data_IF_219060103453
#
_entry.id   IF_219060103453
#
_cell.length_a   1.000
_cell.length_b   1.000
_cell.length_c   1.000
_cell.angle_alpha   90.00
_cell.angle_beta   90.00
_cell.angle_gamma   90.00
#
_symmetry.space_group_name_H-M   'P 1'
#
loop_
_entity.id
_entity.type
_entity.pdbx_description
1 polymer ?
#
# COMPACT_ATOMS: atom_id res chain seq x y z
N UNK A 1 -25.91 18.51 10.26
CA UNK A 1 -25.24 17.43 10.70
C UNK A 1 -24.01 16.37 9.39
N UNK A 2 -23.24 16.43 9.65
CA UNK A 2 -22.26 17.06 10.39
C UNK A 2 -20.89 17.11 9.37
N UNK A 3 -20.55 17.78 8.44
CA UNK A 3 -19.61 18.42 7.90
C UNK A 3 -18.11 18.59 8.36
N UNK A 4 -18.64 18.83 9.84
CA UNK A 4 -17.12 19.43 10.20
C UNK A 4 -16.61 18.45 11.44
N UNK A 5 -16.38 17.67 10.99
CA UNK A 5 -15.46 16.17 11.95
C UNK A 5 -14.66 16.11 11.91
N UNK A 6 -14.11 16.27 10.52
CA UNK A 6 -12.81 15.88 9.40
C UNK A 6 -11.95 16.58 9.65
N UNK A 7 -11.87 17.62 9.91
CA UNK A 7 -10.24 18.58 10.11
C UNK A 7 -9.69 18.43 11.29
N UNK A 8 -9.66 17.71 12.28
CA UNK A 8 -8.97 18.00 13.40
C UNK A 8 -8.70 16.70 14.07
N UNK A 9 -8.51 15.28 13.71
CA UNK A 9 -7.38 14.18 13.55
C UNK A 9 -6.98 13.63 12.65
N UNK A 10 -6.28 14.74 11.91
CA UNK A 10 -5.52 14.05 10.66
C UNK A 10 -4.83 12.58 10.97
N UNK A 11 -5.24 12.04 9.61
CA UNK A 11 -5.12 10.23 9.65
C UNK A 11 -3.82 9.82 10.46
N UNK A 12 -4.16 8.54 11.24
CA UNK A 12 -2.30 8.04 11.22
C UNK A 12 -1.48 7.78 11.10
N UNK A 13 -1.15 8.20 9.39
CA UNK A 13 0.07 8.60 8.69
C UNK A 13 0.73 9.71 8.39
N UNK A 14 0.18 11.04 8.65
CA UNK A 14 0.27 11.96 9.03
C UNK A 14 0.86 12.20 10.35
N UNK A 15 0.40 11.50 11.44
CA UNK A 15 1.26 11.03 12.44
C UNK A 15 2.38 10.46 12.61
N UNK A 16 2.35 9.48 11.84
CA UNK A 16 3.57 8.85 11.97
C UNK A 16 4.69 9.59 11.04
N UNK A 17 4.45 10.50 9.91
CA UNK A 17 5.19 11.36 9.38
C UNK A 17 6.02 12.60 10.04
N UNK A 18 5.09 12.76 11.15
CA UNK A 18 5.44 13.84 12.19
C UNK A 18 6.60 13.37 13.14
N UNK A 19 6.30 12.11 13.42
CA UNK A 19 7.05 11.47 14.48
C UNK A 19 8.36 11.32 13.91
N UNK A 20 8.80 11.36 12.56
CA UNK A 20 9.75 10.61 11.50
C UNK A 20 10.56 11.89 11.48
N UNK A 21 9.79 13.21 11.17
CA UNK A 21 10.47 14.27 11.58
C UNK A 21 10.83 14.65 12.76
N UNK A 22 10.38 14.47 13.54
CA UNK A 22 10.68 14.93 15.44
C UNK A 22 12.42 13.83 15.37
N UNK A 23 12.17 12.66 14.92
CA UNK A 23 13.32 11.67 15.36
C UNK A 23 14.38 12.23 14.54
N UNK A 24 14.52 12.69 13.19
CA UNK A 24 15.33 12.48 12.60
C UNK A 24 16.42 14.30 13.02
N UNK A 25 17.76 13.74 13.21
CA UNK A 25 18.70 14.63 13.15
C UNK A 25 18.86 15.90 12.33
N UNK A 26 19.40 16.91 12.25
CA UNK A 26 19.41 17.80 10.88
C UNK A 26 20.30 17.17 9.80
N UNK A 27 20.16 17.01 8.83
CA UNK A 27 21.07 16.55 7.78
C UNK A 27 20.30 14.78 7.10
N UNK A 28 19.65 14.61 8.16
CA UNK A 28 19.09 13.13 8.52
C UNK A 28 18.26 13.00 7.00
N UNK A 29 17.71 11.93 6.53
CA UNK A 29 17.09 11.16 5.33
C UNK A 29 15.75 10.65 5.94
N UNK A 30 14.79 10.90 5.49
CA UNK A 30 13.25 9.48 5.25
C UNK A 30 12.74 9.57 3.85
N UNK A 31 12.91 7.50 3.63
CA UNK A 31 11.99 7.68 2.88
C UNK A 31 10.51 6.88 2.84
N UNK A 32 9.90 6.65 2.40
CA UNK A 32 8.07 6.02 2.51
C UNK A 32 8.26 5.77 1.24
N UNK A 33 8.01 3.92 1.01
CA UNK A 33 7.10 3.68 -0.77
C UNK A 33 5.84 3.42 0.23
N UNK A 34 4.74 3.34 -0.76
CA UNK A 34 3.86 3.31 -0.78
C UNK A 34 3.07 2.33 -2.48
N UNK A 35 2.52 1.35 -2.48
CA UNK A 35 1.93 0.76 -3.22
C UNK A 35 1.07 1.66 -3.69
N UNK A 36 0.64 1.58 -5.12
CA UNK A 36 -0.81 2.46 -5.68
C UNK A 36 -1.72 1.29 -5.73
N UNK A 37 -2.94 1.89 -4.87
CA UNK A 37 -3.49 1.07 -4.56
C UNK A 37 -4.41 -0.65 -5.46
N UNK A 38 -3.99 -1.54 -5.10
CA UNK A 38 -4.18 -2.56 -5.81
C UNK A 38 -5.57 -2.69 -5.97
N UNK A 39 -5.89 -2.70 -7.71
CA UNK A 39 -7.54 -2.90 -7.90
C UNK A 39 -8.14 -3.86 -7.20
N UNK A 40 -9.52 -3.79 -6.95
CA UNK A 40 -10.24 -4.61 -6.70
C UNK A 40 -10.37 -5.78 -6.61
N UNK A 41 -10.36 -6.69 -6.46
CA UNK A 41 -10.75 -8.11 -6.69
C UNK A 41 -11.92 -8.41 -6.69
N UNK A 42 -12.73 -7.57 -6.08
CA UNK A 42 -14.55 -7.12 -6.02
C UNK A 42 -14.53 -5.52 -6.14
N UNK A 43 -15.08 -5.38 -7.52
CA UNK A 43 -15.49 -3.88 -7.74
C UNK A 43 -16.54 -3.47 -6.62
N UNK A 44 -17.23 -4.69 -6.21
CA UNK A 44 -18.56 -3.84 -5.43
C UNK A 44 -18.46 -4.09 -4.00
N UNK A 45 -16.91 -4.44 -3.46
CA UNK A 45 -17.12 -4.59 -2.26
C UNK A 45 -15.87 -3.97 -1.59
N UNK A 46 -16.05 -3.37 -0.34
CA UNK A 46 -14.96 -2.59 -0.05
C UNK A 46 -14.07 -3.34 1.41
N UNK A 47 -12.89 -3.44 1.04
CA UNK A 47 -11.98 -4.06 2.20
C UNK A 47 -12.00 -3.72 3.25
N UNK A 48 -12.80 -4.41 5.00
CA UNK A 48 -13.34 -4.70 5.42
C UNK A 48 -12.59 -3.45 6.62
N UNK A 49 -11.18 -3.74 6.79
CA UNK A 49 -10.15 -2.45 7.13
C UNK A 49 -9.75 -1.17 6.85
N UNK A 50 -10.03 -1.66 5.28
CA UNK A 50 -8.92 -0.80 4.49
C UNK A 50 -9.52 0.75 4.81
N UNK A 51 -9.79 1.44 5.30
CA UNK A 51 -10.60 2.78 5.46
C UNK A 51 -9.16 3.95 5.30
N UNK A 52 -8.09 3.92 4.18
CA UNK A 52 -7.08 4.66 3.47
C UNK A 52 -8.02 5.77 2.86
N UNK A 53 -7.51 6.84 2.97
CA UNK A 53 -8.15 8.20 2.42
C UNK A 53 -7.92 7.95 0.58
N UNK A 54 -8.84 8.04 0.12
CA UNK A 54 -8.88 7.39 -1.12
C UNK A 54 -7.04 8.23 -2.47
N UNK A 55 -7.18 9.42 -1.52
CA UNK A 55 -5.59 10.48 -2.18
C UNK A 55 -4.69 9.75 -1.79
N UNK A 56 -4.54 8.44 -0.77
CA UNK A 56 -3.07 8.25 0.30
C UNK A 56 -1.96 7.62 -1.43
N UNK A 57 -2.64 7.19 -2.56
CA UNK A 57 -1.82 6.31 -3.58
C UNK A 57 -1.84 7.72 -4.54
N UNK A 58 -2.11 8.99 -4.39
CA UNK A 58 -1.71 10.09 -5.20
C UNK A 58 -0.45 10.80 -4.57
N UNK A 59 0.56 11.08 -5.87
CA UNK A 59 1.57 11.60 -5.30
C UNK A 59 1.47 13.05 -5.50
N UNK A 60 0.57 13.76 -5.33
CA UNK A 60 0.49 15.15 -5.06
C UNK A 60 0.05 15.05 -3.48
N UNK A 61 -0.62 14.31 -3.23
CA UNK A 61 -1.22 13.96 -1.31
C UNK A 61 0.16 13.95 -0.99
N UNK A 62 0.74 12.73 -1.10
CA UNK A 62 2.38 12.44 -0.77
C UNK A 62 3.13 13.90 -0.69
N UNK A 63 3.24 14.64 -1.62
CA UNK A 63 4.03 15.99 -1.41
C UNK A 63 3.73 16.69 -0.10
N UNK A 64 2.27 16.94 -0.63
CA UNK A 64 1.36 17.60 0.10
C UNK A 64 1.69 17.87 1.35
N UNK A 65 1.34 16.72 2.08
CA UNK A 65 1.47 15.74 3.41
C UNK A 65 2.54 16.07 4.20
N UNK A 66 3.92 15.99 3.19
CA UNK A 66 5.43 15.85 3.95
C UNK A 66 5.67 17.11 3.82
N UNK A 67 4.95 17.77 3.05
CA UNK A 67 6.27 19.28 3.17
C UNK A 67 5.14 20.08 4.30
N UNK A 68 3.76 19.48 4.55
CA UNK A 68 3.10 20.35 5.60
C UNK A 68 3.69 19.93 6.99
N UNK A 69 4.19 19.02 6.96
CA UNK A 69 5.16 18.19 8.31
C UNK A 69 6.10 18.90 8.70
N UNK A 70 6.67 19.80 7.89
CA UNK A 70 7.65 20.25 8.15
C UNK A 70 9.14 20.07 7.50
N UNK A 71 8.85 19.00 5.95
CA UNK A 71 9.54 18.89 5.38
C UNK A 71 10.28 19.92 4.07
N UNK A 72 9.49 20.92 4.04
CA UNK A 72 9.07 21.56 3.15
C UNK A 72 9.23 21.09 1.50
N UNK A 73 9.80 22.43 1.25
CA UNK A 73 10.03 21.91 -0.72
C UNK A 73 11.14 20.39 -0.96
N UNK A 74 11.77 19.80 -0.09
CA UNK A 74 13.24 19.49 0.04
C UNK A 74 12.61 17.31 -0.10
N UNK A 75 10.94 17.74 -0.13
CA UNK A 75 10.11 16.74 -0.67
C UNK A 75 10.08 15.88 -2.35
N UNK A 76 10.88 15.34 -2.31
CA UNK A 76 10.62 14.39 -3.73
C UNK A 76 10.18 13.25 -3.87
N UNK A 77 8.70 12.57 -4.56
CA UNK A 77 8.05 11.62 -4.73
C UNK A 77 8.26 11.07 -6.79
N UNK A 78 8.36 10.04 -6.32
CA UNK A 78 8.94 9.18 -7.70
C UNK A 78 8.47 8.01 -7.87
N UNK A 79 7.65 7.63 -9.02
CA UNK A 79 7.11 6.11 -8.97
C UNK A 79 8.12 5.47 -9.76
N UNK A 80 7.99 4.64 -8.71
CA UNK A 80 9.40 2.72 -9.41
C UNK A 80 8.21 1.55 -9.60
N UNK A 81 8.56 1.18 -10.17
CA UNK A 81 7.95 -0.39 -10.81
C UNK A 81 8.42 -1.30 -9.32
N UNK A 82 7.98 -1.23 -8.21
CA UNK A 82 8.19 -2.28 -7.07
C UNK A 82 7.59 -3.74 -7.51
N UNK A 83 7.75 -4.97 -6.88
CA UNK A 83 7.34 -6.34 -7.20
C UNK A 83 6.81 -7.08 -6.18
N UNK A 84 5.61 -7.57 -6.02
CA UNK A 84 5.90 -8.86 -4.76
C UNK A 84 6.58 -10.03 -5.80
N UNK A 85 7.42 -10.80 -5.46
CA UNK A 85 7.84 -12.52 -5.58
C UNK A 85 7.90 -13.20 -4.68
N UNK A 86 8.13 -14.28 -5.40
CA UNK A 86 8.62 -15.41 -4.23
C UNK A 86 8.97 -16.67 -5.42
N UNK A 87 10.07 -17.54 -4.47
CA UNK A 87 10.65 -18.45 -5.38
C UNK A 87 9.57 -19.78 -5.69
N UNK A 88 8.19 -19.59 -5.26
CA UNK A 88 7.06 -20.46 -5.79
C UNK A 88 5.86 -19.44 -5.95
N UNK A 89 5.53 -20.23 -6.99
CA UNK A 89 3.38 -20.01 -7.21
C UNK A 89 2.73 -20.22 -5.95
N UNK A 90 3.43 -21.46 -4.76
CA UNK A 90 2.73 -21.33 -3.59
C UNK A 90 2.99 -20.79 -2.89
N UNK A 91 4.57 -20.00 -2.74
CA UNK A 91 4.09 -19.17 -1.79
C UNK A 91 4.36 -17.84 -1.64
N UNK A 92 4.31 -17.21 -3.36
CA UNK A 92 3.74 -15.99 -3.53
C UNK A 92 2.32 -15.79 -3.02
N UNK A 93 1.41 -17.02 -3.45
CA UNK A 93 0.17 -16.63 -2.63
C UNK A 93 -0.17 -17.32 -1.12
N UNK A 94 0.89 -17.75 -0.85
CA UNK A 94 0.78 -17.63 1.06
C UNK A 94 1.32 -16.16 1.58
N UNK A 95 1.53 -15.72 0.73
CA UNK A 95 2.42 -14.01 1.29
C UNK A 95 1.07 -13.28 0.77
N UNK A 96 0.77 -13.17 -0.05
CA UNK A 96 -0.45 -12.37 -0.52
C UNK A 96 -1.51 -12.72 0.72
N UNK A 97 -1.96 -14.14 1.20
CA UNK A 97 -3.16 -15.10 1.72
C UNK A 97 -2.65 -14.08 3.34
N UNK A 98 -1.62 -13.92 3.40
CA UNK A 98 -1.29 -13.43 5.32
C UNK A 98 -2.13 -11.92 5.76
N UNK A 99 -2.93 -11.60 4.73
CA UNK A 99 -3.65 -10.62 4.94
C UNK A 99 -5.21 -10.53 4.95
N UNK A 100 -5.34 -12.13 4.70
CA UNK A 100 -7.17 -12.59 4.44
C UNK A 100 -7.63 -12.27 5.45
N UNK A 101 -7.69 -12.33 6.65
CA UNK A 101 -8.54 -11.74 7.64
C UNK A 101 -8.73 -10.24 7.64
N UNK A 102 -7.93 -9.28 7.23
CA UNK A 102 -8.41 -7.92 7.29
C UNK A 102 -9.37 -7.86 5.77
N UNK A 103 -9.29 -8.45 4.25
CA UNK A 103 -10.28 -8.18 3.89
C UNK A 103 -11.74 -9.07 3.60
N UNK A 104 -11.36 -10.43 4.61
CA UNK A 104 -12.23 -11.85 4.76
C UNK A 104 -12.97 -11.75 5.93
N UNK A 105 -12.79 -10.50 6.65
CA UNK A 105 -13.54 -10.46 7.84
C UNK A 105 -15.32 -10.60 7.86
N UNK A 106 -15.71 -10.86 8.88
CA UNK A 106 -17.20 -11.68 8.62
C UNK A 106 -17.90 -12.64 8.09
N UNK A 107 -16.77 -13.03 7.30
CA UNK A 107 -17.06 -14.74 6.74
C UNK A 107 -16.34 -15.79 7.15
N UNK A 108 -17.05 -16.86 6.85
CA UNK A 108 -16.22 -18.47 7.50
C UNK A 108 -15.11 -18.58 6.82
N UNK A 109 -14.21 -19.57 6.79
CA UNK A 109 -13.34 -20.36 6.60
C UNK A 109 -13.74 -21.12 5.71
N UNK A 110 -14.53 -21.45 5.54
CA UNK A 110 -15.78 -22.79 4.56
C UNK A 110 -15.94 -21.63 3.23
N UNK A 111 -15.98 -20.26 4.09
CA UNK A 111 -16.39 -19.44 2.42
C UNK A 111 -15.61 -18.72 1.48
N UNK A 112 -14.46 -19.18 1.87
CA UNK A 112 -12.70 -19.33 1.34
C UNK A 112 -12.10 -20.71 0.99
N UNK A 113 -12.76 -21.64 1.42
CA UNK A 113 -11.47 -22.85 0.67
C UNK A 113 -11.55 -23.12 -0.48
N UNK A 114 -10.49 -23.12 -0.86
CA UNK A 114 -9.82 -22.73 -2.36
C UNK A 114 -9.49 -21.31 -2.52
N UNK A 115 -9.86 -20.09 -1.72
CA UNK A 115 -9.46 -19.06 -2.37
C UNK A 115 -7.93 -18.75 -3.08
N UNK A 116 -7.06 -19.82 -2.16
CA UNK A 116 -5.60 -19.47 -2.49
C UNK A 116 -5.39 -20.17 -4.09
N UNK A 117 -6.34 -21.11 -4.49
CA UNK A 117 -6.22 -22.10 -5.92
C UNK A 117 -6.48 -20.90 -6.75
N UNK A 118 -7.62 -20.46 -6.53
CA UNK A 118 -8.32 -19.11 -7.45
C UNK A 118 -7.36 -18.26 -7.15
N UNK A 119 -6.65 -17.38 -6.48
CA UNK A 119 -6.14 -16.57 -6.68
C UNK A 119 -4.44 -16.76 -7.12
N UNK A 120 -4.12 -18.04 -7.15
CA UNK A 120 -2.80 -18.15 -7.94
C UNK A 120 -3.28 -18.40 -9.58
N UNK A 121 -4.25 -18.94 -10.04
CA UNK A 121 -5.05 -18.89 -11.13
C UNK A 121 -4.98 -17.22 -11.61
N UNK A 122 -5.68 -16.17 -10.45
CA UNK A 122 -6.15 -15.06 -11.01
C UNK A 122 -4.60 -14.05 -11.03
N UNK A 123 -3.69 -14.35 -10.51
CA UNK A 123 -2.86 -13.98 -10.60
C UNK A 123 -1.80 -13.78 -11.94
N UNK A 124 -1.62 -15.62 -12.54
CA UNK A 124 -1.29 -15.80 -13.85
C UNK A 124 -1.66 -15.02 -14.77
N UNK A 125 -3.23 -14.24 -14.96
CA UNK A 125 -3.93 -13.56 -15.59
C UNK A 125 -3.55 -12.43 -15.91
N UNK A 126 -2.97 -11.72 -14.65
CA UNK A 126 -2.64 -10.51 -14.70
C UNK A 126 -1.67 -9.90 -15.53
N UNK A 127 -1.63 -8.98 -16.42
CA UNK A 127 -0.85 -8.03 -16.91
C UNK A 127 0.54 -7.79 -16.66
N UNK A 128 0.38 -7.84 -15.44
CA UNK A 128 1.90 -7.61 -14.38
C UNK A 128 2.43 -8.85 -14.22
N UNK A 129 2.00 -9.96 -14.44
CA UNK A 129 2.73 -11.13 -13.63
C UNK A 129 3.86 -11.40 -14.81
N UNK A 130 4.78 -11.82 -14.00
CA UNK A 130 5.93 -12.59 -14.47
C UNK A 130 6.62 -13.73 -13.89
N UNK A 131 6.99 -14.61 -14.66
CA UNK A 131 7.81 -15.65 -14.19
C UNK A 131 9.12 -16.36 -15.21
N UNK A 132 10.10 -16.13 -13.90
CA UNK A 132 11.62 -15.91 -14.72
C UNK A 132 12.17 -17.08 -14.04
N UNK A 133 13.58 -17.39 -14.00
CA UNK A 133 14.65 -18.20 -13.19
C UNK A 133 14.59 -17.68 -11.60
N UNK A 134 14.34 -16.88 -11.10
CA UNK A 134 14.35 -16.14 -9.60
C UNK A 134 13.13 -16.56 -8.73
N UNK A 135 11.89 -17.22 -9.85
CA UNK A 135 10.47 -17.32 -9.71
C UNK A 135 9.18 -16.46 -10.15
N UNK A 136 8.40 -16.38 -9.34
CA UNK A 136 7.42 -16.02 -9.92
C UNK A 136 6.70 -14.54 -8.96
N UNK A 137 6.28 -13.37 -9.68
CA UNK A 137 5.51 -12.32 -9.32
C UNK A 137 4.76 -11.49 -10.20
N UNK A 138 4.55 -10.29 -9.33
CA UNK A 138 3.71 -9.42 -10.16
C UNK A 138 4.63 -8.02 -10.09
N UNK A 139 4.47 -7.34 -10.89
CA UNK A 139 5.34 -5.94 -10.65
C UNK A 139 3.88 -5.08 -10.40
N UNK A 140 4.58 -4.18 -9.44
CA UNK A 140 3.29 -3.63 -8.69
C UNK A 140 3.71 -1.81 -8.79
N UNK A 141 2.72 -1.01 -9.16
CA UNK A 141 3.39 0.17 -8.95
C UNK A 141 3.41 0.90 -7.42
N UNK A 142 4.44 1.82 -7.23
CA UNK A 142 4.69 2.48 -6.15
C UNK A 142 5.39 3.94 -6.31
N UNK A 143 4.81 4.48 -5.19
CA UNK A 143 5.39 6.25 -5.15
C UNK A 143 6.33 5.55 -3.88
N UNK A 144 7.68 6.20 -4.18
CA UNK A 144 8.61 6.72 -3.04
C UNK A 144 8.64 7.87 -2.89
N UNK A 145 8.49 8.26 -2.14
CA UNK A 145 8.84 9.90 -0.92
C UNK A 145 9.96 10.12 -0.53
N UNK A 146 10.66 10.70 -0.64
CA UNK A 146 12.16 11.30 0.17
C UNK A 146 12.16 12.22 0.45
N UNK A 147 12.82 12.91 2.03
CA UNK A 147 12.97 14.17 2.13
C UNK A 147 13.85 13.86 3.14
N UNK A 148 14.24 15.19 3.36
CA UNK A 148 15.71 15.14 4.23
C UNK A 148 15.11 16.62 5.05
N UNK A 149 15.45 16.59 6.63
CA UNK A 149 15.38 17.48 7.54
C UNK A 149 16.33 18.55 7.59
#
# INVERSE_FOLDING_TARGET
MDQQLWTNNRCSPMKATREMWRLLKPGGMADVSIWKAARRISPNERPYAWTLPSDWSDAGWLQETKAEIGFGDNVTVKQIDGSASAESLERLVANMMCDKGMFCKGHSEEEFDGMAEVLGEELKKWEAWYEDEEGFGIIIDSWVAFATK
#
